data_IF_523105888701
#
_entry.id   IF_523105888701
#
_cell.length_a   1.000
_cell.length_b   1.000
_cell.length_c   1.000
_cell.angle_alpha   90.00
_cell.angle_beta   90.00
_cell.angle_gamma   90.00
#
_symmetry.space_group_name_H-M   'P 1'
#
loop_
_entity.id
_entity.type
_entity.pdbx_description
1 polymer ?
#
# COMPACT_ATOMS: atom_id res chain seq x y z
N UNK A 1 -1.17 43.50 -11.98
CA UNK A 1 -0.25 42.71 -11.89
C UNK A 1 -0.67 41.15 -11.20
N UNK A 2 -1.68 40.94 -12.07
CA UNK A 2 -2.09 38.99 -11.52
C UNK A 2 -1.07 38.58 -10.82
N UNK A 3 -0.38 38.22 -9.87
CA UNK A 3 0.83 37.51 -9.27
C UNK A 3 0.42 36.08 -9.85
N UNK A 4 1.23 35.78 -11.24
CA UNK A 4 1.05 34.00 -11.54
C UNK A 4 1.47 33.52 -10.53
N UNK A 5 0.81 32.79 -9.90
CA UNK A 5 1.99 32.07 -8.90
C UNK A 5 2.33 30.62 -10.21
N UNK A 6 3.55 30.62 -10.14
CA UNK A 6 4.14 29.52 -10.89
C UNK A 6 3.49 27.93 -10.72
N UNK A 7 2.59 27.52 -11.96
CA UNK A 7 1.99 26.04 -11.77
C UNK A 7 3.28 25.45 -12.48
N UNK A 8 3.79 24.89 -11.22
CA UNK A 8 4.45 23.49 -11.49
C UNK A 8 3.59 22.88 -12.55
N UNK A 9 4.23 22.63 -14.37
CA UNK A 9 3.55 21.93 -15.25
C UNK A 9 3.80 20.27 -14.07
N UNK A 10 2.95 20.00 -14.17
CA UNK A 10 3.33 18.19 -14.00
C UNK A 10 4.10 17.31 -14.75
N UNK A 11 4.55 18.17 -15.91
CA UNK A 11 6.35 17.95 -16.60
C UNK A 11 7.39 17.66 -16.02
N UNK A 12 7.37 19.00 -14.73
CA UNK A 12 8.61 19.17 -14.21
C UNK A 12 8.75 18.02 -13.13
N UNK A 13 7.99 16.93 -12.98
CA UNK A 13 8.30 16.43 -12.12
C UNK A 13 8.55 14.88 -12.37
N UNK A 14 10.11 14.35 -12.12
CA UNK A 14 10.30 12.82 -12.62
C UNK A 14 10.16 11.72 -11.50
N UNK A 15 9.96 12.09 -10.44
CA UNK A 15 10.08 11.01 -9.35
C UNK A 15 8.81 11.55 -8.53
N UNK A 16 8.07 10.68 -8.39
CA UNK A 16 6.88 10.75 -6.65
C UNK A 16 6.94 9.41 -6.05
N UNK A 17 6.32 9.82 -4.62
CA UNK A 17 6.23 8.67 -3.91
C UNK A 17 4.42 8.86 -3.40
N UNK A 18 4.25 7.37 -3.12
CA UNK A 18 2.80 6.90 -3.02
C UNK A 18 2.49 6.93 -1.39
N UNK A 19 1.70 7.22 -1.21
CA UNK A 19 1.40 7.03 0.29
C UNK A 19 -0.56 6.78 0.36
N UNK A 20 -0.75 5.52 0.54
CA UNK A 20 -2.35 5.36 0.42
C UNK A 20 -2.94 4.75 1.98
N UNK A 21 -4.03 5.17 2.51
CA UNK A 21 -4.57 4.09 3.51
C UNK A 21 -5.45 3.74 3.03
N UNK A 22 -6.31 2.62 3.45
CA UNK A 22 -7.57 1.93 3.16
C UNK A 22 -7.78 2.07 1.81
N UNK A 23 -8.87 2.25 1.38
CA UNK A 23 -8.97 2.23 -0.57
C UNK A 23 -8.21 2.72 -0.94
N UNK A 24 -7.59 3.80 -0.19
CA UNK A 24 -6.26 4.87 -0.87
C UNK A 24 -5.44 3.50 -1.39
N UNK A 25 -5.15 2.77 -1.20
CA UNK A 25 -4.39 1.95 -1.35
C UNK A 25 -4.54 1.28 -2.53
N UNK A 26 -5.97 0.58 -2.76
CA UNK A 26 -6.35 0.07 -3.88
C UNK A 26 -6.32 1.27 -5.09
N UNK A 27 -6.59 2.46 -5.00
CA UNK A 27 -6.14 3.39 -5.87
C UNK A 27 -4.57 4.03 -6.58
N UNK A 28 -3.52 3.25 -5.86
CA UNK A 28 -2.53 2.98 -5.78
C UNK A 28 -1.79 2.43 -7.01
N UNK A 29 -2.59 0.95 -6.56
CA UNK A 29 -2.47 -0.40 -7.10
C UNK A 29 -3.25 -0.32 -8.48
N UNK A 30 -4.57 -0.05 -8.84
CA UNK A 30 -4.67 0.01 -9.88
C UNK A 30 -4.20 1.48 -10.59
N UNK A 31 -3.78 2.49 -10.05
CA UNK A 31 -2.93 3.49 -10.93
C UNK A 31 -1.82 2.80 -11.39
N UNK A 32 -0.89 2.04 -10.51
CA UNK A 32 0.42 0.60 -11.16
C UNK A 32 -0.04 -0.34 -11.76
N UNK A 33 -1.53 -0.63 -12.28
CA UNK A 33 -1.75 -1.68 -13.51
C UNK A 33 -1.67 -1.27 -14.51
N UNK A 34 -2.69 0.11 -14.44
CA UNK A 34 -3.09 0.92 -15.77
C UNK A 34 -1.32 1.40 -16.30
N UNK A 35 -0.61 1.93 -15.49
CA UNK A 35 -0.01 3.02 -15.79
C UNK A 35 1.70 3.17 -15.28
N UNK A 36 1.74 1.82 -14.62
CA UNK A 36 3.39 1.00 -13.82
C UNK A 36 4.46 1.45 -15.16
N UNK A 37 4.47 0.92 -16.67
CA UNK A 37 4.99 0.77 -17.54
C UNK A 37 4.92 2.03 -18.07
N UNK A 38 4.19 3.27 -17.89
CA UNK A 38 4.17 4.49 -18.90
C UNK A 38 5.43 4.73 -18.37
N UNK A 39 6.47 5.24 -19.75
CA UNK A 39 7.96 5.63 -19.30
C UNK A 39 7.69 7.44 -19.75
N UNK A 40 6.43 8.24 -19.78
CA UNK A 40 6.57 9.53 -19.30
C UNK A 40 5.94 10.02 -18.77
N UNK A 41 5.35 8.96 -17.67
CA UNK A 41 5.07 9.55 -16.58
C UNK A 41 5.86 9.60 -14.93
N UNK A 42 5.84 10.72 -14.41
CA UNK A 42 6.60 10.45 -13.39
C UNK A 42 7.07 9.23 -12.45
N UNK A 43 8.18 8.89 -12.22
CA UNK A 43 8.87 7.11 -11.77
C UNK A 43 8.21 7.00 -10.53
N UNK A 44 7.92 6.31 -10.13
CA UNK A 44 7.26 5.75 -8.67
C UNK A 44 8.76 5.33 -8.28
N UNK A 45 9.05 5.70 -6.75
CA UNK A 45 10.08 5.30 -6.10
C UNK A 45 10.09 5.21 -4.82
N UNK A 46 9.06 5.43 -4.08
CA UNK A 46 8.73 4.64 -3.12
C UNK A 46 6.82 4.70 -2.97
N UNK A 47 6.85 3.64 -2.01
CA UNK A 47 5.20 3.13 -2.13
C UNK A 47 5.41 2.65 -0.83
N UNK A 48 4.12 3.68 0.05
CA UNK A 48 3.53 3.21 1.73
C UNK A 48 2.33 2.81 1.67
N UNK A 49 1.84 1.40 2.26
CA UNK A 49 0.72 1.53 2.07
C UNK A 49 0.14 1.16 3.57
N UNK A 50 -0.80 2.19 4.04
CA UNK A 50 -1.59 2.10 5.60
C UNK A 50 -2.44 1.42 5.65
N UNK A 51 -3.15 0.31 6.31
CA UNK A 51 -4.41 -0.27 6.47
C UNK A 51 -4.54 -0.65 5.21
N UNK A 52 -3.70 -1.58 4.38
CA UNK A 52 -4.39 -1.79 2.69
C UNK A 52 -5.77 -2.99 3.04
N UNK A 53 -6.74 -3.04 2.23
CA UNK A 53 -7.30 -4.12 2.37
C UNK A 53 -7.23 -4.70 1.17
N UNK A 54 -6.39 -5.19 0.78
CA UNK A 54 -5.97 -6.18 -0.72
C UNK A 54 -7.00 -7.20 -1.07
N UNK A 55 -7.29 -8.06 0.33
CA UNK A 55 -7.88 -9.09 -0.10
C UNK A 55 -9.76 -9.15 0.58
N UNK A 56 -9.80 -7.78 0.51
CA UNK A 56 -10.94 -7.62 1.33
C UNK A 56 -10.64 -6.60 2.48
N UNK A 57 -12.67 -6.35 3.19
CA UNK A 57 -12.55 -5.34 4.13
C UNK A 57 -13.73 -6.58 5.23
N UNK A 58 -13.69 -6.14 6.67
CA UNK A 58 -13.95 -7.55 7.23
C UNK A 58 -15.74 -7.38 7.32
N UNK A 59 -16.45 -8.03 7.12
CA UNK A 59 -17.81 -8.77 7.15
C UNK A 59 -18.35 -7.78 5.58
N UNK A 60 -17.45 -7.35 4.52
CA UNK A 60 -17.83 -7.07 3.19
C UNK A 60 -17.54 -7.74 2.57
N UNK A 61 -16.55 -7.96 2.20
CA UNK A 61 -15.98 -8.79 0.43
C UNK A 61 -14.56 -9.93 1.27
N UNK A 62 -14.06 -9.66 2.21
CA UNK A 62 -13.53 -10.33 2.73
C UNK A 62 -13.63 -11.95 2.80
N UNK A 63 -12.92 -12.80 2.12
CA UNK A 63 -13.37 -14.45 2.52
C UNK A 63 -13.10 -14.60 3.45
N UNK A 64 -14.31 -15.48 4.22
CA UNK A 64 -13.68 -16.13 5.34
C UNK A 64 -12.72 -17.20 5.02
N UNK A 65 -12.16 -17.81 6.43
CA UNK A 65 -11.03 -19.06 6.59
C UNK A 65 -9.87 -18.95 5.60
N UNK A 66 -9.00 -17.62 5.57
CA UNK A 66 -8.54 -16.74 4.86
C UNK A 66 -6.97 -17.05 5.48
N UNK A 67 -5.51 -17.73 4.62
CA UNK A 67 -4.50 -18.41 5.25
C UNK A 67 -3.51 -17.80 4.14
N UNK A 68 -2.49 -17.17 4.80
CA UNK A 68 -1.58 -16.52 3.89
C UNK A 68 -0.61 -17.82 3.83
N UNK A 69 0.49 -18.05 2.81
CA UNK A 69 1.56 -18.63 2.80
C UNK A 69 2.78 -18.24 3.10
N UNK A 70 3.89 -18.38 2.86
CA UNK A 70 4.94 -17.70 3.55
C UNK A 70 5.26 -16.42 2.70
N UNK A 71 4.90 -16.20 1.06
CA UNK A 71 5.06 -15.51 0.31
C UNK A 71 4.09 -14.34 0.79
N UNK A 72 3.00 -14.75 1.35
CA UNK A 72 2.33 -13.90 1.83
C UNK A 72 0.09 -14.24 0.45
N UNK A 73 1.02 -14.99 -0.22
CA UNK A 73 -0.27 -15.39 -1.14
C UNK A 73 -1.48 -15.86 -0.14
N UNK A 74 -2.96 -15.47 -0.25
CA UNK A 74 -4.23 -15.54 0.31
C UNK A 74 -4.57 -17.26 -0.53
N UNK A 75 -4.61 -17.94 0.29
CA UNK A 75 -5.57 -19.48 0.68
C UNK A 75 -6.99 -19.00 -0.95
N UNK A 76 -7.70 -18.45 0.06
CA UNK A 76 -8.71 -17.56 -0.88
C UNK A 76 -8.56 -16.34 -1.13
N UNK A 77 -9.21 -15.58 -2.71
CA UNK A 77 -9.51 -14.60 -3.35
C UNK A 77 -10.47 -14.25 -3.34
N UNK A 78 -10.59 -12.68 -3.11
CA UNK A 78 -11.89 -12.44 -3.50
C UNK A 78 -12.07 -11.66 -4.80
N UNK A 79 -12.78 -11.10 -5.34
CA UNK A 79 -12.46 -10.48 -7.06
C UNK A 79 -11.57 -9.57 -7.08
N UNK A 80 -11.71 -8.55 -6.30
CA UNK A 80 -10.71 -7.56 -6.05
C UNK A 80 -9.12 -8.12 -6.13
N UNK A 81 -8.79 -8.80 -5.49
CA UNK A 81 -7.61 -9.66 -5.00
C UNK A 81 -7.54 -9.97 -6.25
N UNK A 82 -8.01 -10.62 -7.44
CA UNK A 82 -7.65 -11.43 -8.29
C UNK A 82 -7.34 -10.42 -9.61
N UNK A 83 -7.50 -9.29 -9.53
CA UNK A 83 -7.85 -8.08 -10.69
C UNK A 83 -6.34 -7.44 -10.33
N UNK A 84 -6.21 -7.25 -8.96
CA UNK A 84 -4.88 -7.05 -8.13
C UNK A 84 -3.43 -7.73 -8.93
N UNK A 85 -3.72 -8.74 -9.26
CA UNK A 85 -2.46 -10.06 -9.76
C UNK A 85 -2.02 -9.24 -10.65
N UNK A 86 -2.64 -8.65 -11.66
CA UNK A 86 -2.43 -7.82 -12.98
C UNK A 86 -1.16 -7.24 -12.78
N UNK A 87 -1.18 -6.52 -11.56
CA UNK A 87 0.10 -5.69 -10.54
C UNK A 87 1.45 -6.67 -10.80
N UNK A 88 1.69 -7.53 -11.27
CA UNK A 88 2.51 -8.26 -10.91
C UNK A 88 3.59 -8.26 -12.64
N UNK A 89 3.01 -8.11 -13.54
CA UNK A 89 2.76 -7.43 -15.12
C UNK A 89 3.38 -6.02 -14.93
N UNK A 90 2.85 -5.50 -14.31
CA UNK A 90 2.71 -3.99 -14.76
C UNK A 90 4.11 -2.77 -13.89
N UNK A 91 4.13 -3.72 -12.58
CA UNK A 91 5.03 -3.32 -11.14
C UNK A 91 6.45 -3.08 -11.62
N UNK A 92 7.03 -1.61 -11.71
CA UNK A 92 8.17 -1.09 -12.23
C UNK A 92 9.05 -2.04 -11.93
N UNK A 93 10.22 -2.91 -12.04
CA UNK A 93 10.80 -4.28 -11.63
C UNK A 93 12.49 -3.30 -11.01
N UNK A 94 12.49 -3.92 -9.57
CA UNK A 94 13.35 -3.53 -9.18
C UNK A 94 13.87 -2.17 -8.92
N UNK A 95 12.81 -0.62 -9.03
CA UNK A 95 12.76 -0.19 -8.59
C UNK A 95 11.93 0.77 -7.59
N UNK A 96 10.81 0.41 -7.05
CA UNK A 96 10.33 0.90 -5.48
C UNK A 96 10.55 0.48 -4.59
N UNK A 97 10.95 0.80 -3.26
CA UNK A 97 10.90 0.62 -1.96
C UNK A 97 9.57 0.57 -1.84
N UNK A 98 9.30 0.16 -1.38
CA UNK A 98 7.92 -0.55 -0.38
C UNK A 98 7.92 -0.84 0.99
N UNK A 99 6.62 0.17 1.76
CA UNK A 99 6.63 0.29 3.30
C UNK A 99 5.22 -0.44 3.28
N UNK A 100 4.63 -1.48 3.81
CA UNK A 100 3.61 -1.81 4.38
C UNK A 100 3.15 -2.00 6.21
N UNK A 101 2.39 -0.81 5.92
CA UNK A 101 2.08 -0.55 7.31
C UNK A 101 0.78 -1.14 8.15
N UNK A 102 0.27 -1.96 9.24
CA UNK A 102 -1.13 -2.60 9.58
C UNK A 102 -1.28 -2.59 10.77
N UNK A 103 -2.77 -2.84 11.64
CA UNK A 103 -3.02 -2.74 12.67
C UNK A 103 -3.34 -4.19 12.90
N UNK A 104 -3.00 -3.98 14.50
CA UNK A 104 -3.29 -5.03 15.26
C UNK A 104 -3.80 -4.53 16.65
N UNK A 105 -5.75 -4.89 17.05
CA UNK A 105 -5.87 -4.42 18.12
C UNK A 105 -6.33 -6.21 19.01
N UNK A 106 -5.70 -6.49 18.68
CA UNK A 106 -5.40 -8.28 19.37
C UNK A 106 -6.28 -9.28 18.91
N UNK A 107 -7.39 -8.95 17.75
CA UNK A 107 -8.04 -9.73 17.55
C UNK A 107 -7.85 -10.05 15.62
N UNK A 108 -6.49 -10.02 15.27
CA UNK A 108 -6.12 -10.04 14.09
C UNK A 108 -6.50 -9.15 12.52
N UNK A 109 -6.63 -7.79 12.93
CA UNK A 109 -6.85 -7.03 12.71
C UNK A 109 -6.97 -5.30 12.93
N UNK A 110 -6.96 -4.27 12.64
CA UNK A 110 -7.48 -3.36 13.12
C UNK A 110 -8.68 -3.06 13.38
N UNK A 111 -9.82 -3.55 13.32
CA UNK A 111 -11.33 -3.29 13.04
C UNK A 111 -11.82 -2.88 11.81
N UNK A 112 -11.35 -2.91 10.47
CA UNK A 112 -11.63 -3.12 9.34
C UNK A 112 -11.15 -3.65 8.37
N UNK A 113 -9.79 -3.98 8.30
CA UNK A 113 -8.92 -5.27 8.02
C UNK A 113 -8.29 -5.98 8.45
N UNK A 114 -7.89 -7.49 8.28
CA UNK A 114 -7.84 -8.21 8.87
C UNK A 114 -6.15 -7.79 8.18
N UNK A 115 -5.05 -8.65 9.48
CA UNK A 115 -3.94 -8.19 9.24
C UNK A 115 -3.05 -9.54 7.87
N UNK A 116 -4.47 -10.27 8.03
CA UNK A 116 -4.08 -11.47 6.58
C UNK A 116 -4.24 -10.40 4.97
N UNK A 117 -5.58 -9.92 5.20
CA UNK A 117 -5.65 -8.98 3.95
C UNK A 117 -4.57 -7.94 3.90
N UNK A 118 -4.47 -6.82 5.04
CA UNK A 118 -3.24 -6.22 4.66
C UNK A 118 -1.94 -6.73 4.07
N UNK A 119 -1.55 -8.04 4.94
CA UNK A 119 -0.26 -8.86 4.23
C UNK A 119 0.06 -9.91 3.20
N UNK A 120 -1.44 -9.79 2.27
CA UNK A 120 -1.36 -10.13 0.92
C UNK A 120 -0.57 -9.54 0.10
N UNK A 121 -0.44 -7.74 0.40
CA UNK A 121 0.12 -7.06 -0.43
C UNK A 121 1.50 -7.94 -0.68
N UNK A 122 2.01 -8.62 0.13
CA UNK A 122 3.79 -9.24 -0.08
C UNK A 122 3.54 -9.79 -1.41
N UNK A 123 2.55 -10.79 -1.61
CA UNK A 123 2.49 -11.49 -2.69
C UNK A 123 2.31 -10.99 -4.43
N UNK A 124 1.41 -10.16 -4.20
CA UNK A 124 1.36 -9.26 -5.37
C UNK A 124 2.90 -8.50 -5.78
N UNK A 125 3.48 -7.89 -5.21
CA UNK A 125 4.61 -7.15 -4.87
C UNK A 125 6.16 -7.16 -4.83
N UNK A 126 5.85 -8.21 -3.72
CA UNK A 126 7.64 -8.11 -2.87
C UNK A 126 8.46 -8.62 -4.04
N UNK A 127 8.08 -9.50 -4.65
CA UNK A 127 9.36 -10.18 -5.52
C UNK A 127 9.47 -9.62 -6.89
N UNK A 128 9.04 -8.12 -7.06
CA UNK A 128 9.14 -7.32 -7.95
C UNK A 128 9.52 -6.10 -7.41
N UNK A 129 9.36 -5.65 -6.43
CA UNK A 129 9.72 -4.26 -5.64
C UNK A 129 11.29 -4.62 -5.43
N UNK A 130 11.98 -3.60 -5.58
CA UNK A 130 13.28 -3.07 -4.87
C UNK A 130 13.93 -3.34 -3.61
N UNK A 131 12.85 -3.31 -2.57
CA UNK A 131 12.44 -3.56 -1.48
C UNK A 131 11.85 -3.32 -0.63
N UNK A 132 11.05 -4.09 0.03
CA UNK A 132 9.36 -4.84 0.89
C UNK A 132 9.99 -4.51 2.33
N UNK A 133 9.40 -3.75 3.04
CA UNK A 133 9.19 -3.70 4.67
C UNK A 133 7.81 -4.37 4.99
N UNK A 134 7.63 -5.06 6.01
CA UNK A 134 6.35 -4.67 7.02
C UNK A 134 6.39 -4.14 8.68
N UNK A 135 5.51 -3.21 8.77
CA UNK A 135 5.25 -2.99 10.23
C UNK A 135 4.39 -3.17 10.73
N UNK A 136 3.73 -3.75 11.57
CA UNK A 136 2.58 -4.10 12.57
C UNK A 136 2.49 -2.69 13.75
N UNK A 137 1.36 -2.54 13.70
CA UNK A 137 0.98 -1.97 14.82
C UNK A 137 -0.20 -1.99 15.90
N UNK A 138 0.32 -2.35 17.40
CA UNK A 138 -0.13 -3.09 18.05
C UNK A 138 -1.00 -2.85 18.68
N UNK A 139 -2.32 -3.09 19.47
CA UNK A 139 -2.92 -2.56 20.72
C UNK A 139 -4.02 -1.23 20.18
N UNK A 140 -4.39 -0.48 20.52
CA UNK A 140 -5.30 0.99 20.64
C UNK A 140 -4.74 1.67 19.54
N UNK A 141 -3.53 1.75 18.59
CA UNK A 141 -2.98 2.98 17.60
C UNK A 141 -3.24 1.44 16.38
N UNK A 142 -2.90 0.41 16.85
CA UNK A 142 -3.58 -0.64 15.60
C UNK A 142 -4.66 -0.31 14.78
N UNK A 143 -6.28 0.55 15.83
CA UNK A 143 -6.89 0.64 15.18
C UNK A 143 -6.90 1.32 14.05
N UNK A 144 -7.68 0.97 12.80
CA UNK A 144 -7.55 1.46 11.01
C UNK A 144 -8.10 2.86 11.23
N UNK A 145 -9.23 3.85 12.16
CA UNK A 145 -9.07 5.22 12.10
C UNK A 145 -8.04 5.62 12.85
N UNK A 146 -6.89 5.13 13.52
CA UNK A 146 -6.06 5.43 14.68
C UNK A 146 -4.64 5.67 13.61
N UNK A 147 -4.16 4.26 12.61
CA UNK A 147 -2.95 4.76 11.68
C UNK A 147 -2.62 5.87 11.13
N UNK A 148 -3.57 6.55 10.70
CA UNK A 148 -3.31 7.71 10.25
C UNK A 148 -3.16 9.06 11.26
N UNK A 149 -3.46 8.95 12.40
CA UNK A 149 -3.27 9.36 13.21
C UNK A 149 -1.88 9.26 14.86
N UNK A 150 -1.80 8.13 14.58
CA UNK A 150 -0.74 8.51 15.30
C UNK A 150 1.12 8.21 15.07
N UNK A 151 1.66 8.69 16.20
CA UNK A 151 3.48 8.93 15.77
C UNK A 151 4.28 7.70 15.56
N UNK A 152 3.43 6.04 16.31
CA UNK A 152 3.66 5.25 15.28
C UNK A 152 3.67 4.68 14.18
N UNK A 153 3.53 5.60 13.35
CA UNK A 153 2.56 5.25 11.84
C UNK A 153 3.80 6.48 11.26
N UNK A 154 3.76 7.82 11.42
CA UNK A 154 4.03 8.96 11.70
C UNK A 154 5.60 8.65 10.94
N UNK A 155 6.42 8.27 12.62
CA UNK A 155 8.19 8.27 12.70
C UNK A 155 8.43 7.42 11.38
N UNK A 156 8.07 5.97 11.87
CA UNK A 156 8.10 5.40 10.50
C UNK A 156 8.04 5.53 8.68
N UNK A 157 7.12 6.08 8.45
CA UNK A 157 6.20 6.96 7.79
C UNK A 157 7.62 8.15 7.12
N UNK A 158 8.21 9.08 8.00
CA UNK A 158 8.87 9.89 7.60
C UNK A 158 10.54 9.56 7.23
N UNK A 159 10.79 8.63 8.39
CA UNK A 159 12.05 7.70 8.21
C UNK A 159 12.08 7.16 6.66
N UNK A 160 11.31 6.43 6.03
CA UNK A 160 11.30 5.80 4.71
C UNK A 160 11.08 6.55 3.86
N UNK A 161 10.53 7.95 3.82
CA UNK A 161 9.75 8.71 2.45
C UNK A 161 11.43 9.59 3.01
N UNK A 162 12.07 9.93 3.99
CA UNK A 162 13.20 11.40 3.55
C UNK A 162 14.59 10.65 4.54
N UNK A 163 14.68 9.76 4.82
CA UNK A 163 15.81 9.03 5.68
C UNK A 163 16.08 10.11 7.04
N UNK A 164 15.05 10.77 7.77
CA UNK A 164 15.44 11.66 9.20
C UNK A 164 14.65 10.51 10.15
#
# INVERSE_FOLDING_TARGET
>A
DLHSFPTRRSSDLNLLNMVGHSYGNMSIMFYMINHGTDTTLPKLVKQVNIAGAFNGVIGIDEPDDVRLDDNGKPSIMNETYRALLNVQETYPENQVDVLNIYGDTGNGGDGSVTVKSAKSLRYLISDVAKSYQEIEIDGSDGRHSKLHETSKVDDPLIKFLWGK
#
